data_IF_283844655694
#
_entry.id   IF_283844655694
#
_cell.length_a   1.000
_cell.length_b   1.000
_cell.length_c   1.000
_cell.angle_alpha   90.00
_cell.angle_beta   90.00
_cell.angle_gamma   90.00
#
_symmetry.space_group_name_H-M   'P 1'
#
loop_
_entity.id
_entity.type
_entity.pdbx_description
1 polymer ?
#
# COMPACT_ATOMS: atom_id res chain seq x y z
N UNK A 1 -5.81 4.07 10.23
CA UNK A 1 -6.30 3.40 9.47
C UNK A 1 -7.47 3.36 9.00
N UNK A 2 -7.48 3.43 7.82
CA UNK A 2 -8.83 3.90 7.06
C UNK A 2 -9.66 2.22 6.46
N UNK A 3 -11.00 2.47 7.56
CA UNK A 3 -12.00 1.20 6.90
C UNK A 3 -13.00 2.27 6.06
N UNK A 4 -13.66 1.67 4.93
CA UNK A 4 -14.49 2.66 4.25
C UNK A 4 -15.85 2.32 4.46
N UNK A 5 -16.10 1.78 5.10
CA UNK A 5 -17.52 2.28 5.63
C UNK A 5 -17.86 2.53 7.19
N UNK A 6 -16.22 2.35 8.17
CA UNK A 6 -16.92 2.33 9.42
C UNK A 6 -15.55 3.67 10.14
N UNK A 7 -15.72 4.33 10.80
CA UNK A 7 -14.89 5.08 11.36
C UNK A 7 -14.35 4.42 12.20
N UNK A 8 -12.51 4.61 12.12
CA UNK A 8 -11.77 3.82 13.22
C UNK A 8 -11.24 5.45 13.72
N UNK A 9 -11.38 5.27 15.28
CA UNK A 9 -10.44 5.94 16.04
C UNK A 9 -9.42 5.21 16.70
N UNK A 10 -7.72 5.71 16.81
CA UNK A 10 -7.06 5.22 16.77
C UNK A 10 -5.63 5.81 17.49
N UNK A 11 -5.07 5.20 18.43
CA UNK A 11 -3.43 6.27 18.67
C UNK A 11 -2.22 5.49 18.58
N UNK A 12 -1.46 6.01 17.97
CA UNK A 12 0.13 5.28 17.63
C UNK A 12 0.89 5.58 19.07
N UNK A 13 1.17 4.71 19.39
CA UNK A 13 2.67 4.67 20.74
C UNK A 13 3.63 4.09 19.82
N UNK A 14 4.66 4.48 20.35
CA UNK A 14 6.15 3.87 20.14
C UNK A 14 7.22 3.40 21.39
N UNK A 15 7.56 2.36 22.08
CA UNK A 15 8.07 2.11 23.27
C UNK A 15 9.68 1.87 22.95
N UNK A 16 10.20 2.71 23.68
CA UNK A 16 11.84 2.17 24.04
C UNK A 16 12.10 1.28 24.70
N UNK A 17 13.29 0.56 24.14
CA UNK A 17 13.55 -0.46 24.47
C UNK A 17 14.57 -0.42 25.51
N UNK A 18 15.67 0.74 24.80
CA UNK A 18 16.91 1.09 26.07
C UNK A 18 16.86 2.63 26.13
N UNK A 19 17.34 2.99 26.96
CA UNK A 19 18.15 4.66 27.02
C UNK A 19 19.09 4.70 25.92
N UNK A 20 18.77 4.56 25.30
CA UNK A 20 20.19 4.99 24.59
C UNK A 20 20.30 6.18 24.17
N UNK A 21 20.94 7.02 24.64
CA UNK A 21 21.01 8.52 25.18
C UNK A 21 22.26 9.02 23.81
N UNK A 22 23.20 8.49 23.61
CA UNK A 22 24.42 8.60 22.91
C UNK A 22 24.38 7.58 21.48
N UNK A 23 24.13 7.86 20.13
CA UNK A 23 24.72 7.70 19.26
C UNK A 23 23.85 7.84 17.87
N UNK A 24 24.48 9.36 17.12
CA UNK A 24 23.88 9.48 15.70
C UNK A 24 24.73 7.94 14.93
N UNK A 25 23.46 7.08 14.39
CA UNK A 25 24.78 6.11 14.17
C UNK A 25 23.16 4.83 14.30
N UNK A 26 23.58 3.62 13.39
CA UNK A 26 23.09 2.60 13.56
C UNK A 26 22.26 1.71 14.65
N UNK A 27 21.12 1.66 14.49
CA UNK A 27 20.45 0.74 16.13
C UNK A 27 20.44 -0.83 16.10
N UNK A 28 21.05 -1.62 16.76
CA UNK A 28 20.59 -2.94 16.15
C UNK A 28 19.56 -3.34 16.74
N UNK A 29 19.10 -4.45 15.38
CA UNK A 29 17.57 -4.50 15.77
C UNK A 29 16.90 -4.64 17.39
N UNK A 30 17.59 -5.62 18.32
CA UNK A 30 17.18 -5.60 19.54
C UNK A 30 16.70 -4.57 20.65
N UNK A 31 17.69 -3.35 19.78
CA UNK A 31 17.33 -2.24 20.89
C UNK A 31 16.57 -1.18 19.94
N UNK A 32 15.65 -1.63 18.79
CA UNK A 32 14.96 -0.71 18.14
C UNK A 32 13.67 -0.66 18.91
N UNK A 33 13.25 0.25 18.93
CA UNK A 33 11.80 1.05 19.80
C UNK A 33 10.61 -0.04 19.32
N UNK A 34 9.57 -0.45 19.91
CA UNK A 34 8.61 -1.45 19.43
C UNK A 34 7.46 -0.55 19.00
N UNK A 35 6.71 -0.63 17.79
CA UNK A 35 5.52 -0.26 17.42
C UNK A 35 4.30 -0.36 17.75
N UNK A 36 3.90 0.43 18.36
CA UNK A 36 1.99 0.04 18.87
C UNK A 36 1.37 1.11 18.48
N UNK A 37 0.16 0.41 18.18
CA UNK A 37 -1.34 0.94 18.15
C UNK A 37 -2.59 0.02 18.48
N UNK A 38 -3.46 1.04 18.99
CA UNK A 38 -4.60 0.67 19.43
C UNK A 38 -5.39 1.39 18.97
N UNK A 39 -6.57 1.04 18.33
CA UNK A 39 -8.11 1.72 18.47
C UNK A 39 -9.15 0.20 18.17
N UNK A 40 -10.42 1.51 17.88
CA UNK A 40 -11.81 1.01 17.86
C UNK A 40 -12.54 1.18 17.64
N UNK A 41 -13.46 0.56 16.82
CA UNK A 41 -14.11 0.88 15.91
C UNK A 41 -15.68 -0.22 16.03
N UNK A 42 -16.93 0.75 15.19
CA UNK A 42 -17.14 1.85 14.78
C UNK A 42 -16.78 2.78 16.06
N UNK A 43 -16.57 4.41 15.42
CA UNK A 43 -16.24 5.55 16.69
C UNK A 43 -17.05 6.00 17.01
N UNK A 44 -18.57 5.73 16.51
CA UNK A 44 -20.02 6.09 16.73
C UNK A 44 -20.84 5.22 17.92
N UNK A 45 -20.72 4.13 17.54
CA UNK A 45 -21.12 2.84 18.33
C UNK A 45 -19.93 2.08 18.86
N UNK A 46 -18.71 1.82 19.19
CA UNK A 46 -17.67 0.87 19.96
C UNK A 46 -18.39 -0.26 20.16
N UNK A 47 -17.67 -1.73 19.17
CA UNK A 47 -17.73 -2.67 19.06
C UNK A 47 -16.85 -3.98 19.45
N UNK A 48 -15.48 -3.58 18.82
CA UNK A 48 -14.88 -4.28 18.53
C UNK A 48 -13.03 -3.05 18.93
N UNK A 49 -12.37 -3.11 19.98
CA UNK A 49 -10.70 -2.75 20.35
C UNK A 49 -9.90 -3.85 19.78
N UNK A 50 -8.62 -3.12 19.21
CA UNK A 50 -7.39 -4.20 19.01
C UNK A 50 -6.08 -3.35 19.36
N UNK A 51 -5.40 -3.96 20.10
CA UNK A 51 -4.08 -3.28 20.54
C UNK A 51 -3.00 -4.04 19.57
N UNK A 52 -2.13 -3.83 18.75
CA UNK A 52 -1.32 -4.36 17.90
C UNK A 52 0.73 -3.43 18.33
N UNK A 53 1.09 -4.60 18.95
CA UNK A 53 2.22 -4.43 19.32
C UNK A 53 3.16 -4.81 18.28
N UNK A 54 4.39 -4.34 17.31
CA UNK A 54 5.34 -4.98 16.96
C UNK A 54 6.70 -4.73 17.18
N UNK A 55 7.16 -5.96 18.12
CA UNK A 55 8.81 -6.01 18.31
C UNK A 55 9.67 -5.33 17.56
N UNK A 56 10.31 -4.46 17.58
CA UNK A 56 11.70 -3.88 16.97
C UNK A 56 11.02 -2.98 15.82
N UNK A 57 9.88 -3.12 15.68
CA UNK A 57 8.97 -1.97 14.28
C UNK A 57 8.92 -0.97 14.67
N UNK A 58 9.26 0.13 15.19
CA UNK A 58 9.82 1.53 15.77
C UNK A 58 8.73 2.45 15.72
N UNK A 59 8.10 2.49 14.84
CA UNK A 59 7.04 3.10 14.58
C UNK A 59 5.71 3.28 14.28
N UNK A 60 4.73 3.27 15.52
CA UNK A 60 3.26 2.67 15.43
C UNK A 60 2.56 2.61 14.28
N UNK A 61 2.35 4.29 13.48
CA UNK A 61 1.87 4.52 12.53
C UNK A 61 2.41 3.57 11.33
N UNK A 62 3.38 3.16 11.18
CA UNK A 62 3.88 2.67 9.80
C UNK A 62 3.80 1.19 9.93
N UNK A 63 4.26 0.28 11.24
CA UNK A 63 4.28 -1.09 11.36
C UNK A 63 2.51 -1.45 12.26
N UNK A 64 2.45 -0.73 12.92
CA UNK A 64 1.16 -1.54 13.75
C UNK A 64 -0.18 -1.14 13.70
N UNK A 65 -0.34 0.48 12.51
CA UNK A 65 -1.40 0.69 12.15
C UNK A 65 -2.30 0.08 10.90
N UNK A 66 -1.21 -0.45 9.70
CA UNK A 66 -1.61 -1.26 9.02
C UNK A 66 -1.97 -2.74 9.13
N UNK A 67 -1.38 -3.14 10.12
CA UNK A 67 -2.02 -4.75 10.90
C UNK A 67 -3.33 -4.51 11.31
N UNK A 68 -3.70 -3.58 12.03
CA UNK A 68 -4.42 -3.47 12.83
C UNK A 68 -5.95 -3.25 12.15
N UNK A 69 -5.39 -2.45 10.70
CA UNK A 69 -6.49 -2.12 9.84
C UNK A 69 -6.98 -3.32 9.02
N UNK A 70 -5.81 -4.52 9.01
CA UNK A 70 -6.26 -5.46 8.35
C UNK A 70 -7.43 -6.33 9.54
N UNK A 71 -6.99 -6.67 10.23
CA UNK A 71 -7.70 -7.31 11.59
C UNK A 71 -9.17 -6.58 11.99
N UNK A 72 -9.66 -4.92 11.80
CA UNK A 72 -10.84 -4.56 11.54
C UNK A 72 -11.06 -4.91 11.03
N UNK A 73 -10.70 -4.83 9.00
CA UNK A 73 -11.32 -5.04 8.18
C UNK A 73 -12.00 -6.67 7.86
N UNK A 74 -10.97 -7.87 8.60
CA UNK A 74 -11.22 -8.92 8.13
C UNK A 74 -12.51 -9.03 9.68
N UNK A 75 -12.93 -8.26 10.74
CA UNK A 75 -13.62 -8.59 11.65
C UNK A 75 -15.09 -8.17 10.77
N UNK A 76 -14.93 -6.93 10.28
CA UNK A 76 -16.65 -6.41 9.92
C UNK A 76 -16.71 -7.19 8.25
N UNK A 77 -15.64 -7.64 7.72
CA UNK A 77 -15.61 -7.87 6.76
C UNK A 77 -17.09 -9.76 7.18
N UNK A 78 -16.26 -10.25 8.00
CA UNK A 78 -16.85 -11.56 8.20
C UNK A 78 -18.18 -11.85 9.06
N UNK A 79 -18.44 -10.04 9.59
CA UNK A 79 -20.02 -9.64 10.19
C UNK A 79 -20.61 -9.29 8.79
N UNK A 80 -20.36 -9.14 7.90
CA UNK A 80 -21.13 -8.32 6.52
C UNK A 80 -21.53 -7.09 6.73
N UNK A 81 -20.56 -6.51 7.86
CA UNK A 81 -21.75 -4.48 8.06
C UNK A 81 -20.37 -4.16 6.76
N UNK A 82 -19.29 -4.64 6.46
CA UNK A 82 -18.36 -4.14 4.84
C UNK A 82 -18.47 -4.89 3.83
N UNK A 83 -18.56 -4.28 3.06
CA UNK A 83 -18.46 -5.24 1.36
C UNK A 83 -17.08 -4.69 0.86
N UNK A 84 -16.54 -5.72 0.63
CA UNK A 84 -15.63 -5.57 -0.41
C UNK A 84 -15.84 -4.35 -1.78
N UNK A 85 -15.10 -3.96 -1.98
CA UNK A 85 -15.57 -2.86 -3.34
C UNK A 85 -14.97 -4.15 -4.56
N UNK A 86 -16.01 -4.24 -5.21
CA UNK A 86 -15.92 -5.14 -6.18
C UNK A 86 -15.09 -4.94 -7.52
N UNK A 87 -13.42 -4.79 -7.49
CA UNK A 87 -12.80 -4.63 -8.19
C UNK A 87 -13.27 -4.54 -9.36
N UNK A 88 -13.39 -3.51 -10.22
CA UNK A 88 -14.02 -3.46 -11.94
C UNK A 88 -13.01 -4.17 -12.43
N UNK A 89 -12.91 -5.71 -12.87
CA UNK A 89 -12.29 -5.85 -13.79
C UNK A 89 -12.16 -5.02 -15.02
N UNK A 90 -11.13 -4.49 -15.45
CA UNK A 90 -11.20 -3.78 -16.73
C UNK A 90 -11.01 -5.22 -17.86
N UNK A 91 -12.42 -4.84 -18.24
CA UNK A 91 -12.56 -5.31 -19.74
C UNK A 91 -12.08 -5.44 -20.81
N UNK A 92 -10.98 -6.83 -20.84
CA UNK A 92 -10.03 -6.52 -22.12
C UNK A 92 -11.00 -6.28 -23.42
N UNK A 93 -11.00 -5.78 -23.97
CA UNK A 93 -12.09 -5.39 -25.35
C UNK A 93 -11.10 -5.76 -26.44
N UNK A 94 -11.96 -7.30 -26.46
CA UNK A 94 -11.14 -7.57 -27.68
C UNK A 94 -11.88 -7.32 -28.99
N UNK A 95 -11.71 -6.47 -29.64
CA UNK A 95 -12.38 -6.24 -31.05
C UNK A 95 -12.35 -4.41 -31.76
N UNK A 96 -10.90 -4.86 -32.53
CA UNK A 96 -10.72 -3.65 -33.20
C UNK A 96 -9.72 -3.68 -34.41
N UNK A 97 -10.07 -4.79 -35.35
CA UNK A 97 -9.66 -4.92 -36.27
C UNK A 97 -9.42 -3.38 -36.85
N UNK A 98 -8.12 -2.50 -37.49
CA UNK A 98 -7.45 -1.93 -38.50
C UNK A 98 -6.64 -2.25 -38.98
N UNK A 99 -6.06 -2.86 -40.35
CA UNK A 99 -5.39 -3.49 -41.01
C UNK A 99 -4.86 -1.99 -41.78
N UNK A 100 -3.80 -1.63 -42.15
CA UNK A 100 -2.90 -0.98 -43.20
C UNK A 100 -1.67 -1.67 -43.85
N UNK A 101 -2.39 -2.31 -44.93
CA UNK A 101 -1.55 -2.46 -46.13
C UNK A 101 -0.10 -2.82 -46.15
N UNK A 102 -0.09 -4.20 -46.58
CA UNK A 102 1.17 -5.11 -47.58
C UNK A 102 1.11 -4.29 -48.78
N UNK A 103 1.95 -4.00 -49.30
CA UNK A 103 2.46 -4.34 -50.65
C UNK A 103 3.99 -4.26 -50.95
N UNK A 104 4.19 -5.58 -51.58
CA UNK A 104 5.70 -5.83 -52.16
C UNK A 104 6.72 -5.30 -52.47
N UNK A 105 7.96 -5.46 -52.61
CA UNK A 105 9.20 -5.37 -53.51
C UNK A 105 9.34 -4.16 -53.95
N UNK A 106 10.98 -4.11 -53.49
CA UNK A 106 11.95 -3.80 -54.31
C UNK A 106 12.38 -2.69 -55.07
N UNK A 107 13.95 -2.51 -55.21
CA UNK A 107 14.69 -1.69 -56.14
C UNK A 107 14.66 -0.21 -55.81
N UNK A 108 16.23 0.31 -55.38
CA UNK A 108 17.16 0.57 -55.44
C UNK A 108 18.15 1.66 -55.69
N UNK A 109 18.91 1.83 -55.58
CA UNK A 109 20.45 2.94 -55.48
C UNK A 109 20.36 3.68 -54.40
N UNK A 110 21.02 4.16 -54.20
CA UNK A 110 22.30 4.87 -54.18
C UNK A 110 21.87 6.97 -54.03
N UNK A 111 22.26 7.06 -53.09
CA UNK A 111 22.14 8.90 -52.64
C UNK A 111 23.19 9.19 -53.24
N UNK A 112 23.73 10.36 -53.78
CA UNK A 112 24.79 11.15 -53.61
C UNK A 112 24.69 12.38 -52.79
N UNK A 113 25.30 12.44 -51.71
CA UNK A 113 25.92 13.44 -50.93
C UNK A 113 26.16 14.84 -51.70
N UNK A 114 25.53 16.52 -51.45
CA UNK A 114 25.99 17.41 -51.90
C UNK A 114 25.38 18.19 -50.25
N UNK A 115 27.14 18.15 -50.08
CA UNK A 115 27.37 19.64 -49.00
C UNK A 115 27.28 20.84 -50.16
N UNK A 116 26.81 21.68 -48.75
CA UNK A 116 26.66 23.29 -48.90
C UNK A 116 26.47 23.79 -47.73
N UNK A 117 27.75 24.63 -47.05
CA UNK A 117 27.71 26.28 -46.39
C UNK A 117 27.80 25.75 -44.43
#
# INVERSE_FOLDING_TARGET
ARLYEARVAGKTGTSQVVKLRDKKGFIPYQYRDHALFVAFAPYEKPEVAVAVIVEHGEHGGAAAAPIAGRILRAYFEGKGTIRKPVREEKGIDEGGVDTPGGVDANQGQQRPEQEQR
#
